data_IF_035980413265
#
_entry.id   IF_035980413265
#
_cell.length_a   1.000
_cell.length_b   1.000
_cell.length_c   1.000
_cell.angle_alpha   90.00
_cell.angle_beta   90.00
_cell.angle_gamma   90.00
#
_symmetry.space_group_name_H-M   'P 1'
#
loop_
_entity.id
_entity.type
_entity.pdbx_description
1 polymer ?
#
# COMPACT_ATOMS: atom_id res chain seq x y z
N UNK A 1 16.33 -21.06 -16.48
CA UNK A 1 15.53 -20.48 -14.82
C UNK A 1 16.93 -20.47 -14.35
N UNK A 2 17.08 -18.61 -14.36
CA UNK A 2 18.35 -18.47 -13.58
C UNK A 2 18.03 -18.35 -12.05
N UNK A 3 19.11 -18.87 -11.10
CA UNK A 3 18.86 -18.95 -9.40
C UNK A 3 18.61 -17.47 -8.78
N UNK A 4 17.19 -17.19 -8.65
CA UNK A 4 17.04 -15.98 -7.87
C UNK A 4 18.27 -15.70 -6.77
N UNK A 5 18.82 -14.71 -6.72
CA UNK A 5 19.88 -14.26 -5.80
C UNK A 5 19.21 -14.04 -4.36
N UNK A 6 20.14 -14.66 -3.34
CA UNK A 6 19.78 -14.81 -1.88
C UNK A 6 19.46 -13.53 -1.67
N UNK A 7 18.21 -12.68 -0.75
CA UNK A 7 18.30 -11.55 -0.40
C UNK A 7 19.43 -10.82 0.24
N UNK A 8 20.19 -9.56 0.28
CA UNK A 8 21.11 -9.21 0.76
C UNK A 8 20.41 -8.80 2.00
N UNK A 9 21.22 -8.02 2.79
CA UNK A 9 21.21 -7.42 4.27
C UNK A 9 20.33 -6.51 4.29
N UNK A 10 20.42 -5.55 3.42
CA UNK A 10 19.70 -4.56 2.48
C UNK A 10 18.10 -4.44 2.37
N UNK A 11 18.03 -5.71 1.82
CA UNK A 11 16.85 -6.04 1.53
C UNK A 11 15.92 -6.71 2.23
N UNK A 12 16.61 -7.64 3.55
CA UNK A 12 16.13 -8.03 4.61
C UNK A 12 15.40 -6.86 5.87
N UNK A 13 16.26 -5.81 5.80
CA UNK A 13 16.17 -5.06 6.73
C UNK A 13 15.12 -4.15 6.09
N UNK A 14 15.03 -3.83 4.84
CA UNK A 14 13.76 -3.30 4.26
C UNK A 14 13.02 -4.09 4.69
N UNK A 15 12.65 -5.39 4.27
CA UNK A 15 11.61 -6.00 4.29
C UNK A 15 10.79 -5.98 5.56
N UNK A 16 11.82 -6.27 6.28
CA UNK A 16 11.62 -6.28 8.14
C UNK A 16 10.67 -4.94 8.50
N UNK A 17 11.20 -4.28 8.00
CA UNK A 17 10.99 -2.94 7.87
C UNK A 17 9.20 -2.18 7.71
N UNK A 18 9.15 -3.01 6.19
CA UNK A 18 8.01 -2.95 6.12
C UNK A 18 7.15 -3.94 6.27
N UNK A 19 7.19 -4.95 7.47
CA UNK A 19 6.39 -5.50 7.79
C UNK A 19 6.46 -5.37 9.18
N UNK A 20 6.55 -4.52 10.32
CA UNK A 20 6.66 -3.82 11.55
C UNK A 20 5.97 -2.63 11.23
N UNK A 21 6.50 -2.08 10.10
CA UNK A 21 5.31 -0.58 9.68
C UNK A 21 3.53 -0.67 9.56
N UNK A 22 3.68 -1.96 8.49
CA UNK A 22 2.66 -2.33 8.95
C UNK A 22 1.65 -2.78 10.10
N UNK A 23 2.80 -3.42 10.68
CA UNK A 23 1.90 -4.14 12.28
C UNK A 23 1.45 -3.14 13.46
N UNK A 24 2.61 -2.54 13.60
CA UNK A 24 2.65 -1.89 14.58
C UNK A 24 3.18 0.01 14.41
N UNK A 25 3.06 0.14 13.37
CA UNK A 25 3.67 1.95 13.00
C UNK A 25 5.09 1.94 12.96
N UNK A 26 5.78 2.99 12.27
CA UNK A 26 7.00 3.58 12.21
C UNK A 26 7.77 3.86 13.93
N UNK A 27 6.95 4.84 14.43
CA UNK A 27 7.19 5.05 15.90
C UNK A 27 7.10 3.99 16.76
N UNK A 28 7.00 2.61 16.81
CA UNK A 28 7.16 1.81 17.59
C UNK A 28 8.32 0.88 16.84
N UNK A 29 8.61 0.61 15.69
CA UNK A 29 9.36 0.06 14.68
C UNK A 29 11.02 0.13 15.80
N UNK A 30 11.33 -0.50 16.31
CA UNK A 30 12.63 0.17 16.72
C UNK A 30 13.67 -0.73 15.82
N UNK A 31 15.12 -0.38 15.60
CA UNK A 31 16.06 -0.52 14.85
C UNK A 31 16.55 -2.06 15.25
N UNK A 32 16.37 -1.93 16.51
CA UNK A 32 17.21 -3.18 16.70
C UNK A 32 16.40 -4.82 16.60
N UNK A 33 14.98 -3.93 16.51
CA UNK A 33 13.80 -5.31 16.31
C UNK A 33 13.91 -5.55 14.55
N UNK A 34 13.92 -4.49 13.91
CA UNK A 34 14.18 -4.29 12.57
C UNK A 34 15.05 -5.61 11.82
N UNK A 35 16.51 -5.12 13.14
CA UNK A 35 17.66 -6.13 12.77
C UNK A 35 17.72 -8.14 13.14
N UNK A 36 16.89 -7.73 14.06
CA UNK A 36 16.53 -9.02 14.64
C UNK A 36 15.30 -10.12 13.19
N UNK A 37 14.70 -8.93 13.20
CA UNK A 37 13.46 -9.91 12.28
C UNK A 37 14.33 -10.02 11.02
N UNK A 38 15.08 -9.09 10.66
CA UNK A 38 15.19 -8.64 9.09
C UNK A 38 16.45 -10.18 9.28
N UNK A 39 17.30 -10.34 10.28
CA UNK A 39 18.41 -11.47 10.56
C UNK A 39 19.66 -10.52 9.61
N UNK A 40 19.62 -9.35 10.11
CA UNK A 40 20.62 -8.57 9.80
C UNK A 40 21.53 -8.31 11.16
N UNK A 41 23.11 -8.18 10.42
CA UNK A 41 23.81 -7.38 11.77
C UNK A 41 23.50 -5.75 11.91
N UNK A 42 23.27 -5.46 12.81
CA UNK A 42 23.02 -4.23 13.31
C UNK A 42 24.58 -3.32 12.24
N UNK A 43 25.90 -4.14 12.75
CA UNK A 43 26.38 -2.75 11.17
C UNK A 43 26.12 -3.13 9.93
N UNK A 44 25.35 -3.95 9.33
CA UNK A 44 24.75 -3.64 8.37
C UNK A 44 23.76 -3.07 7.98
N UNK A 45 23.16 -2.38 9.38
CA UNK A 45 22.19 -1.31 9.42
C UNK A 45 23.15 -0.31 9.56
N UNK A 46 23.86 0.19 9.79
CA UNK A 46 24.89 1.14 10.24
C UNK A 46 25.08 1.65 8.93
N UNK A 47 25.98 0.49 7.84
CA UNK A 47 26.32 0.40 7.17
C UNK A 47 25.22 0.71 5.64
N UNK A 48 24.62 0.36 5.15
CA UNK A 48 23.53 0.49 4.68
C UNK A 48 22.58 1.71 4.74
N UNK A 49 22.22 2.17 6.01
CA UNK A 49 21.50 3.40 6.42
C UNK A 49 22.25 4.26 6.83
N UNK A 50 23.31 5.16 6.50
CA UNK A 50 23.81 6.11 7.49
C UNK A 50 22.92 7.12 7.87
N UNK A 51 21.58 7.56 7.14
CA UNK A 51 20.49 8.77 7.42
C UNK A 51 20.07 7.64 8.96
N UNK A 52 20.15 6.63 9.27
CA UNK A 52 19.29 6.15 10.35
C UNK A 52 17.71 5.46 10.00
N UNK A 53 16.97 5.69 10.82
CA UNK A 53 15.69 4.99 10.82
C UNK A 53 14.89 5.05 10.09
N UNK A 54 14.92 6.77 9.98
CA UNK A 54 14.56 7.42 8.51
C UNK A 54 14.58 7.07 7.26
N UNK A 55 15.65 7.32 7.16
CA UNK A 55 16.17 6.80 5.73
C UNK A 55 15.76 4.93 5.59
N UNK A 56 15.84 4.58 6.36
CA UNK A 56 15.48 2.91 6.25
C UNK A 56 14.43 2.83 5.95
N UNK A 57 13.48 3.82 6.76
CA UNK A 57 11.43 3.95 6.76
C UNK A 57 11.47 4.25 5.24
N UNK A 58 12.01 5.57 4.89
CA UNK A 58 11.63 5.96 3.15
C UNK A 58 11.89 4.56 2.42
N UNK A 59 12.62 3.68 2.42
CA UNK A 59 13.50 2.71 1.82
C UNK A 59 11.92 1.31 1.68
N UNK A 60 11.46 1.51 3.02
CA UNK A 60 10.40 0.98 3.07
C UNK A 60 8.98 1.64 3.11
N UNK A 61 8.75 2.34 2.36
CA UNK A 61 7.74 3.36 2.00
C UNK A 61 7.74 3.06 0.71
N UNK A 62 8.67 3.25 -0.13
CA UNK A 62 9.62 3.09 -2.04
C UNK A 62 8.67 1.35 -1.67
N UNK A 63 9.27 0.47 -1.06
CA UNK A 63 8.89 -0.60 -1.35
C UNK A 63 7.64 -1.18 -1.05
N UNK A 64 6.75 -0.86 -0.28
CA UNK A 64 5.28 -0.80 0.34
C UNK A 64 4.77 -0.25 -0.88
N UNK A 65 4.42 1.17 -1.15
CA UNK A 65 4.24 1.76 -2.45
C UNK A 65 4.33 0.66 -3.46
N UNK A 66 5.29 0.04 -3.87
CA UNK A 66 5.39 -0.69 -5.03
C UNK A 66 4.53 -2.06 -4.85
N UNK A 67 4.71 -3.12 -3.40
CA UNK A 67 3.89 -3.80 -3.52
C UNK A 67 2.60 -3.67 -3.30
N UNK A 68 1.75 -2.59 -3.03
CA UNK A 68 0.55 -2.36 -3.60
C UNK A 68 -0.15 -1.83 -4.76
N UNK A 69 0.99 -0.80 -5.25
CA UNK A 69 0.58 -0.97 -6.73
C UNK A 69 0.65 -2.39 -7.74
N UNK A 70 1.76 -3.12 -7.73
CA UNK A 70 1.55 -4.79 -7.79
C UNK A 70 -0.35 -5.40 -7.58
N UNK A 71 -0.42 -5.29 -6.26
CA UNK A 71 -1.53 -5.22 -6.04
C UNK A 71 -3.02 -4.63 -7.33
N UNK A 72 -2.84 -3.42 -7.08
CA UNK A 72 -4.13 -3.18 -7.86
C UNK A 72 -3.50 -3.59 -9.20
N UNK A 73 -2.34 -3.31 -9.89
CA UNK A 73 -1.90 -4.34 -11.11
C UNK A 73 -2.78 -5.33 -11.34
N UNK A 74 -2.46 -6.30 -10.43
CA UNK A 74 -3.01 -7.67 -10.46
C UNK A 74 -4.40 -7.52 -10.65
N UNK A 75 -5.41 -6.30 -9.78
CA UNK A 75 -6.95 -6.58 -9.59
C UNK A 75 -7.22 -6.18 -11.03
N UNK A 76 -6.24 -5.35 -11.98
CA UNK A 76 -6.81 -4.30 -13.35
C UNK A 76 -6.39 -5.22 -14.42
N UNK A 77 -5.68 -6.80 -13.97
CA UNK A 77 -5.97 -7.63 -15.31
C UNK A 77 -6.42 -8.22 -15.64
N UNK A 78 -7.51 -8.37 -14.62
CA UNK A 78 -8.69 -9.27 -15.22
C UNK A 78 -9.50 -8.79 -15.66
N UNK A 79 -9.68 -9.98 -17.05
CA UNK A 79 -10.53 -9.58 -18.30
C UNK A 79 -11.93 -9.56 -18.12
N UNK A 80 -12.06 -8.96 -16.67
CA UNK A 80 -13.75 -8.37 -16.08
C UNK A 80 -14.11 -7.11 -16.88
N UNK A 81 -15.33 -6.36 -16.59
CA UNK A 81 -15.73 -4.94 -16.70
C UNK A 81 -14.72 -4.00 -15.89
N UNK A 82 -14.44 -2.23 -15.97
CA UNK A 82 -13.67 -1.83 -15.26
C UNK A 82 -14.69 -1.95 -13.72
N UNK A 83 -15.77 -2.06 -13.87
CA UNK A 83 -16.40 -2.27 -12.51
C UNK A 83 -15.85 -2.94 -11.14
N UNK A 84 -15.53 -4.38 -11.96
CA UNK A 84 -15.30 -5.32 -11.57
C UNK A 84 -13.87 -5.12 -10.75
N UNK A 85 -12.92 -5.01 -12.25
CA UNK A 85 -12.10 -4.68 -11.62
C UNK A 85 -10.94 -3.53 -10.68
N UNK A 86 -11.93 -2.39 -10.68
CA UNK A 86 -11.85 -2.04 -9.48
C UNK A 86 -11.94 -2.12 -8.21
N UNK A 87 -13.07 -2.98 -8.40
CA UNK A 87 -13.75 -3.30 -6.83
C UNK A 87 -12.66 -4.64 -6.27
N UNK A 88 -12.15 -5.15 -7.42
CA UNK A 88 -11.25 -6.16 -6.98
C UNK A 88 -9.81 -5.96 -6.27
N UNK A 89 -10.07 -4.73 -6.49
CA UNK A 89 -8.45 -4.58 -5.39
C UNK A 89 -8.86 -3.93 -4.16
N UNK A 90 -10.03 -3.90 -3.87
CA UNK A 90 -10.98 -4.22 -1.98
C UNK A 90 -11.17 -5.47 -1.77
N UNK A 91 -11.16 -6.28 -2.84
CA UNK A 91 -11.06 -7.69 -2.72
C UNK A 91 -9.98 -8.38 -2.20
N UNK A 92 -9.19 -8.13 -3.26
CA UNK A 92 -7.85 -8.50 -2.75
C UNK A 92 -7.18 -8.06 -1.72
N UNK A 93 -7.39 -7.06 -1.61
CA UNK A 93 -6.49 -6.20 0.09
C UNK A 93 -7.58 -6.92 1.69
N UNK A 94 -8.85 -7.38 1.20
CA UNK A 94 -9.38 -7.72 2.14
C UNK A 94 -8.70 -9.38 2.18
N UNK A 95 -8.34 -10.15 1.02
CA UNK A 95 -8.05 -11.36 1.39
C UNK A 95 -6.59 -11.43 1.84
N UNK A 96 -5.67 -9.78 1.87
CA UNK A 96 -4.54 -9.68 2.18
C UNK A 96 -4.70 -9.68 4.18
N UNK A 97 -5.51 -8.97 4.53
CA UNK A 97 -6.50 -8.59 5.86
C UNK A 97 -6.11 -9.92 6.39
N UNK A 98 -7.80 -11.22 5.77
CA UNK A 98 -7.66 -11.80 6.16
C UNK A 98 -6.43 -12.94 6.35
N UNK A 99 -5.36 -13.27 5.62
CA UNK A 99 -4.17 -14.22 6.06
C UNK A 99 -3.54 -13.69 7.05
N UNK A 100 -3.21 -12.61 7.18
CA UNK A 100 -2.88 -11.89 8.62
C UNK A 100 -3.33 -11.39 9.51
N UNK A 101 -4.17 -12.19 9.73
CA UNK A 101 -5.19 -12.25 10.72
C UNK A 101 -5.65 -10.91 10.96
N UNK A 102 -5.54 -9.81 9.88
CA UNK A 102 -5.74 -8.46 10.36
C UNK A 102 -4.75 -7.70 11.09
N UNK A 103 -3.52 -8.38 11.21
CA UNK A 103 -2.48 -7.74 11.88
C UNK A 103 -1.83 -6.50 10.94
N UNK A 104 -1.60 -7.21 9.85
CA UNK A 104 -0.70 -6.24 8.81
C UNK A 104 -1.50 -4.92 7.77
N UNK A 105 -1.17 -4.11 7.97
CA UNK A 105 -2.47 -2.64 7.17
C UNK A 105 -1.66 -2.43 6.03
N UNK A 106 -1.62 -1.45 5.42
CA UNK A 106 -1.35 -0.22 4.77
C UNK A 106 0.12 0.32 5.28
N UNK A 107 1.29 0.28 4.90
CA UNK A 107 2.61 1.08 6.23
C UNK A 107 2.87 2.06 5.50
N UNK A 108 1.50 2.68 4.16
CA UNK A 108 2.26 4.08 3.82
C UNK A 108 1.06 5.03 4.82
N UNK A 109 0.17 4.56 5.05
CA UNK A 109 -1.03 5.14 5.67
C UNK A 109 -0.85 5.63 6.57
N UNK A 110 -0.12 4.53 7.38
CA UNK A 110 -0.29 4.42 9.03
C UNK A 110 1.13 5.21 9.16
N UNK A 111 2.24 5.15 8.60
CA UNK A 111 3.39 6.04 8.67
C UNK A 111 3.22 7.16 8.16
N UNK A 112 2.11 7.76 7.16
CA UNK A 112 1.30 9.27 6.91
C UNK A 112 1.48 9.95 7.96
N UNK A 113 0.35 8.91 8.84
CA UNK A 113 -0.40 9.43 9.76
C UNK A 113 0.48 10.02 11.25
N UNK A 114 1.78 9.25 11.37
CA UNK A 114 2.80 9.73 12.28
C UNK A 114 3.17 10.22 11.92
N UNK A 115 3.74 10.68 10.60
CA UNK A 115 4.67 11.53 10.21
C UNK A 115 4.42 13.25 9.84
N UNK A 116 3.66 13.02 9.68
CA UNK A 116 3.01 14.18 8.57
C UNK A 116 3.54 15.23 9.24
N UNK A 117 3.21 15.31 10.71
CA UNK A 117 4.30 17.11 11.16
C UNK A 117 5.78 16.93 11.97
N UNK A 118 6.28 15.89 11.48
CA UNK A 118 6.98 15.32 12.26
C UNK A 118 8.56 15.33 11.37
N UNK A 119 8.54 14.32 9.87
CA UNK A 119 9.11 13.75 9.20
C UNK A 119 8.55 14.58 7.53
N UNK A 120 9.15 15.55 7.31
CA UNK A 120 9.15 15.76 5.61
C UNK A 120 9.32 14.70 4.81
N UNK A 121 10.51 14.29 5.17
CA UNK A 121 11.22 13.42 4.29
C UNK A 121 9.93 11.70 3.95
N UNK A 122 9.54 11.33 4.90
CA UNK A 122 8.45 10.29 4.94
C UNK A 122 7.26 10.91 4.36
N UNK A 123 7.14 12.01 4.78
CA UNK A 123 5.43 12.66 4.11
C UNK A 123 5.39 12.59 3.11
N UNK A 124 6.55 12.86 2.05
CA UNK A 124 7.50 13.25 0.60
C UNK A 124 6.61 12.03 -0.03
N UNK A 125 7.45 10.79 0.54
CA UNK A 125 7.13 9.19 0.39
C UNK A 125 5.70 9.08 0.08
N UNK A 126 5.32 9.29 1.59
CA UNK A 126 3.68 8.80 1.55
C UNK A 126 2.46 9.35 0.52
N UNK A 127 3.07 10.91 0.25
CA UNK A 127 2.50 11.71 -0.79
C UNK A 127 3.27 10.66 -2.19
N UNK A 128 3.73 10.68 -2.49
CA UNK A 128 4.66 9.83 -3.81
C UNK A 128 4.02 8.78 -3.91
N UNK A 129 3.73 7.87 -3.23
CA UNK A 129 3.50 6.62 -3.21
C UNK A 129 1.85 6.95 -3.62
N UNK A 130 0.70 7.66 -2.79
CA UNK A 130 -0.49 7.87 -3.02
C UNK A 130 -1.32 8.53 -4.40
N UNK A 131 -0.34 9.28 -5.01
CA UNK A 131 -0.21 10.45 -6.40
C UNK A 131 0.28 8.93 -7.34
N UNK A 132 1.03 7.65 -7.09
CA UNK A 132 1.58 7.14 -7.93
C UNK A 132 -0.05 5.83 -8.39
N UNK A 133 -0.10 5.87 -6.88
CA UNK A 133 -1.52 4.84 -7.47
C UNK A 133 -2.40 5.31 -7.69
N UNK A 134 -2.97 6.78 -7.78
CA UNK A 134 -3.93 7.73 -9.00
C UNK A 134 -3.38 7.27 -9.82
N UNK A 135 -2.15 7.59 -10.05
CA UNK A 135 -2.14 7.82 -11.50
C UNK A 135 -1.89 6.39 -12.59
N UNK A 136 -2.03 5.62 -11.54
CA UNK A 136 -2.10 3.97 -12.26
C UNK A 136 -3.74 3.80 -12.63
N UNK A 137 -4.39 4.38 -11.24
CA UNK A 137 -5.78 4.36 -11.70
C UNK A 137 -6.42 5.00 -12.98
N UNK A 138 -6.07 6.22 -12.74
CA UNK A 138 -6.73 7.23 -13.47
C UNK A 138 -6.29 6.94 -14.85
N UNK A 139 -5.04 6.28 -15.49
CA UNK A 139 -5.19 5.81 -16.68
C UNK A 139 -5.58 4.76 -17.28
N UNK A 140 -5.82 3.77 -16.26
CA UNK A 140 -6.35 2.54 -16.54
C UNK A 140 -7.96 2.70 -16.97
N UNK A 141 -8.73 3.33 -15.78
CA UNK A 141 -10.26 4.23 -16.42
C UNK A 141 -10.21 5.07 -17.65
N UNK A 142 -9.60 6.17 -17.85
CA UNK A 142 -8.67 6.55 -19.09
C UNK A 142 -9.26 5.64 -20.75
N UNK A 143 -8.29 4.72 -20.35
CA UNK A 143 -8.01 3.61 -21.21
C UNK A 143 -9.38 2.66 -21.32
N UNK A 144 -10.17 2.91 -20.30
CA UNK A 144 -11.02 2.27 -20.33
C UNK A 144 -12.72 2.94 -20.97
N UNK A 145 -12.30 4.17 -21.33
CA UNK A 145 -13.58 5.18 -21.39
C UNK A 145 -13.95 6.08 -20.61
N UNK A 146 -13.24 6.06 -19.51
CA UNK A 146 -14.23 7.10 -18.58
C UNK A 146 -13.30 8.87 -19.05
N UNK A 147 -14.01 10.08 -19.21
CA UNK A 147 -13.43 10.92 -19.24
C UNK A 147 -12.42 11.61 -18.34
N UNK A 148 -11.31 12.28 -18.50
CA UNK A 148 -9.98 12.05 -17.72
C UNK A 148 -10.71 12.99 -16.82
N UNK A 149 -11.17 13.99 -16.55
CA UNK A 149 -11.32 14.38 -15.20
C UNK A 149 -12.64 13.59 -14.20
N UNK A 150 -13.23 12.33 -14.70
CA UNK A 150 -13.54 11.95 -13.98
C UNK A 150 -12.98 10.85 -13.54
N UNK A 151 -11.95 10.54 -14.11
CA UNK A 151 -11.37 9.30 -14.14
C UNK A 151 -10.19 9.76 -13.09
N UNK A 152 -9.77 11.02 -12.67
CA UNK A 152 -9.22 11.51 -11.93
C UNK A 152 -9.74 11.47 -10.23
N UNK A 153 -11.08 11.65 -10.20
CA UNK A 153 -12.07 11.97 -9.21
C UNK A 153 -12.63 10.59 -8.47
N UNK A 154 -12.69 9.71 -9.44
CA UNK A 154 -12.77 7.95 -9.28
C UNK A 154 -11.38 7.45 -8.81
N UNK A 155 -10.23 7.50 -9.23
CA UNK A 155 -9.69 7.28 -8.85
C UNK A 155 -9.15 7.51 -7.03
N UNK A 156 -9.33 8.76 -6.73
CA UNK A 156 -8.59 9.11 -5.66
C UNK A 156 -9.68 8.74 -5.19
N UNK A 157 -11.33 8.77 -5.01
CA UNK A 157 -12.11 8.11 -4.61
C UNK A 157 -11.90 6.53 -4.14
N UNK A 158 -11.96 6.18 -5.06
CA UNK A 158 -11.25 4.42 -4.93
C UNK A 158 -10.49 4.62 -3.49
N UNK A 159 -9.10 4.83 -3.89
CA UNK A 159 -8.23 4.48 -2.72
C UNK A 159 -8.53 5.12 -1.48
N UNK A 160 -9.35 6.31 -1.38
CA UNK A 160 -9.83 7.04 0.02
C UNK A 160 -10.86 5.49 0.34
N UNK A 161 -11.68 4.98 -0.30
CA UNK A 161 -12.80 4.07 -0.08
C UNK A 161 -12.09 2.44 0.71
N UNK A 162 -11.02 2.69 0.09
CA UNK A 162 -10.12 1.21 0.30
C UNK A 162 -9.18 1.57 1.57
N UNK A 163 -8.81 2.89 1.88
CA UNK A 163 -7.70 2.97 2.75
C UNK A 163 -8.79 3.20 4.20
N UNK A 164 -9.87 3.82 4.29
CA UNK A 164 -10.95 3.79 5.02
C UNK A 164 -11.17 2.36 5.39
N UNK A 165 -11.90 1.74 4.35
CA UNK A 165 -12.20 0.34 4.86
C UNK A 165 -11.20 -0.76 5.64
N UNK A 166 -10.05 -0.20 4.76
CA UNK A 166 -8.81 -0.92 5.09
C UNK A 166 -8.53 -0.94 6.66
N UNK A 167 -8.79 0.43 7.31
CA UNK A 167 -8.84 0.47 8.86
C UNK A 167 -9.59 -0.01 9.70
N UNK A 168 -10.43 0.51 9.03
CA UNK A 168 -12.09 -0.34 9.48
C UNK A 168 -12.25 -1.54 9.86
N UNK A 169 -11.50 -2.54 8.61
CA UNK A 169 -11.23 -3.69 8.51
C UNK A 169 -10.45 -4.38 9.59
N UNK A 170 -9.50 -3.86 9.61
CA UNK A 170 -8.56 -4.23 10.81
C UNK A 170 -8.86 -4.12 12.38
N UNK A 171 -9.42 -3.00 12.66
CA UNK A 171 -9.70 -2.59 13.98
C UNK A 171 -11.02 -3.35 14.40
N UNK A 172 -12.29 -3.86 13.54
CA UNK A 172 -13.25 -4.53 13.39
C UNK A 172 -12.59 -5.94 13.60
N UNK A 173 -12.03 -6.66 13.02
CA UNK A 173 -11.14 -8.17 12.78
C UNK A 173 -12.21 -8.77 11.64
N UNK A 174 -12.59 -7.82 10.58
CA UNK A 174 -14.08 -8.44 10.30
C UNK A 174 -13.56 -7.51 8.50
N UNK A 175 -14.09 -7.97 7.47
CA UNK A 175 -13.87 -8.00 6.03
C UNK A 175 -15.01 -7.26 5.69
N UNK A 176 -15.90 -6.99 6.51
CA UNK A 176 -17.39 -6.42 5.59
C UNK A 176 -16.94 -5.08 5.19
N UNK A 177 -16.27 -4.04 5.90
CA UNK A 177 -16.09 -2.89 5.20
C UNK A 177 -15.44 -2.74 3.58
N UNK A 178 -13.89 -3.53 4.02
CA UNK A 178 -13.54 -4.12 2.58
C UNK A 178 -14.77 -4.25 1.17
N UNK A 179 -15.62 -5.18 1.92
CA UNK A 179 -17.02 -5.98 1.14
C UNK A 179 -17.64 -4.60 0.54
N UNK A 180 -18.25 -4.19 1.56
CA UNK A 180 -19.44 -2.87 1.35
C UNK A 180 -18.38 -1.49 -0.15
N UNK A 181 -16.98 -1.81 0.30
CA UNK A 181 -16.26 -0.61 -0.44
C UNK A 181 -16.10 -1.22 -2.03
N UNK A 182 -15.95 -2.37 -1.65
CA UNK A 182 -16.25 -3.31 -3.33
C UNK A 182 -17.00 -3.27 -4.02
N UNK A 183 -18.33 -3.10 -3.04
CA UNK A 183 -19.82 -2.64 -3.89
C UNK A 183 -19.93 -1.09 -4.02
N UNK A 184 -19.60 -0.58 -3.66
CA UNK A 184 -19.70 0.81 -3.82
C UNK A 184 -18.83 1.75 -4.71
N UNK A 185 -17.92 0.91 -4.79
CA UNK A 185 -16.79 1.01 -5.97
C UNK A 185 -17.27 0.49 -6.98
N UNK A 186 -18.28 -0.53 -7.61
CA UNK A 186 -18.97 -0.90 -8.79
C UNK A 186 -19.76 0.28 -9.12
N UNK A 187 -20.79 0.23 -7.70
CA UNK A 187 -21.57 1.47 -8.29
C UNK A 187 -21.28 2.73 -8.82
N UNK A 188 -20.17 3.43 -8.03
CA UNK A 188 -19.47 4.70 -8.49
C UNK A 188 -18.89 4.15 -9.96
N UNK A 189 -18.37 3.49 -10.50
CA UNK A 189 -17.76 3.06 -12.09
C UNK A 189 -18.72 3.45 -12.66
N UNK A 190 -19.75 2.14 -12.37
CA UNK A 190 -21.09 2.55 -13.11
C UNK A 190 -21.68 3.69 -13.66
N UNK A 191 -21.96 4.64 -13.16
CA UNK A 191 -22.07 5.92 -12.93
C UNK A 191 -21.14 6.93 -13.81
N UNK A 192 -19.98 6.98 -13.50
CA UNK A 192 -19.09 7.56 -14.12
C UNK A 192 -18.42 6.65 -15.52
N UNK A 193 -18.95 5.51 -16.06
CA UNK A 193 -19.26 5.59 -17.83
C UNK A 193 -20.37 5.32 -18.35
N UNK A 194 -21.43 5.82 -17.68
CA UNK A 194 -22.59 6.41 -18.48
C UNK A 194 -22.86 8.17 -18.85
N UNK A 195 -21.94 8.53 -18.29
CA UNK A 195 -22.23 10.34 -17.98
C UNK A 195 -20.84 10.85 -19.18
#
# INVERSE_FOLDING_TARGET
MAPKSQPTSRDRLVASTVELMRRQGYAASGVSEIARNGRAPMGSFYHHFPGGKEQLAAAALDRGASEYAALIERALKDDGPLTEQLARIATLTADSLERTSFELGCPVATTALETVSTSPVLQDRAAHAFASWQKLLTQHCVNAGVPESKAVELAMTVIALIEGSELMSRVQRDRRPLSNAADAIKTLTATNLRG
#
